data_IF_114128845911
#
_entry.id   IF_114128845911
#
_cell.length_a   1.000
_cell.length_b   1.000
_cell.length_c   1.000
_cell.angle_alpha   90.00
_cell.angle_beta   90.00
_cell.angle_gamma   90.00
#
_symmetry.space_group_name_H-M   'P 1'
#
loop_
_entity.id
_entity.type
_entity.pdbx_description
1 polymer ?
#
# COMPACT_ATOMS: atom_id res chain seq x y z
N UNK A 1 26.26 -6.76 14.45
CA UNK A 1 24.83 -6.12 14.17
C UNK A 1 23.76 -6.32 14.94
N UNK A 2 23.05 -5.47 15.91
CA UNK A 2 22.51 -6.37 17.40
C UNK A 2 21.42 -6.69 16.90
N UNK A 3 21.15 -7.76 17.76
CA UNK A 3 19.92 -8.95 17.59
C UNK A 3 19.28 -8.19 18.65
N UNK A 4 18.22 -7.22 18.22
CA UNK A 4 16.77 -6.83 18.96
C UNK A 4 15.82 -7.53 19.49
N UNK A 5 15.18 -7.31 20.75
CA UNK A 5 13.79 -7.99 20.98
C UNK A 5 13.37 -7.72 20.49
N UNK A 6 12.61 -8.39 19.41
CA UNK A 6 11.38 -7.21 18.56
C UNK A 6 10.21 -7.19 19.09
N UNK A 7 9.35 -8.30 20.38
CA UNK A 7 8.76 -7.58 20.85
C UNK A 7 8.80 -6.72 22.33
N UNK A 8 10.08 -6.23 22.40
CA UNK A 8 10.06 -4.89 23.14
C UNK A 8 10.61 -3.55 22.35
N UNK A 9 10.92 -3.87 21.14
CA UNK A 9 10.44 -3.08 20.25
C UNK A 9 8.99 -2.42 19.55
N UNK A 10 8.41 -3.37 19.68
CA UNK A 10 7.00 -3.14 18.93
C UNK A 10 6.30 -2.46 20.75
N UNK A 11 6.75 -2.99 21.37
CA UNK A 11 6.16 -2.07 22.87
C UNK A 11 6.53 -0.81 23.08
N UNK A 12 7.95 -0.46 22.86
CA UNK A 12 8.51 0.56 22.59
C UNK A 12 7.66 1.53 21.80
N UNK A 13 7.63 0.98 20.39
CA UNK A 13 6.77 2.22 19.48
C UNK A 13 5.58 2.27 20.20
N UNK A 14 4.54 1.32 20.74
CA UNK A 14 3.53 1.50 21.54
C UNK A 14 3.66 2.64 22.33
N UNK A 15 4.70 2.90 23.10
CA UNK A 15 4.94 4.12 24.19
C UNK A 15 5.65 5.11 23.22
N UNK A 16 6.07 5.05 22.20
CA UNK A 16 6.22 6.60 21.13
C UNK A 16 4.51 7.26 20.96
N UNK A 17 3.65 6.35 20.50
CA UNK A 17 2.67 6.27 19.90
C UNK A 17 1.62 7.25 21.16
N UNK A 18 1.68 6.78 22.17
CA UNK A 18 1.11 7.43 23.09
C UNK A 18 1.83 8.98 23.63
N UNK A 19 2.77 9.10 23.38
CA UNK A 19 3.54 10.18 23.94
C UNK A 19 3.57 11.33 22.77
N UNK A 20 3.58 11.34 21.78
CA UNK A 20 3.35 12.07 20.75
C UNK A 20 2.63 11.41 19.41
N UNK A 21 1.29 11.49 19.45
CA UNK A 21 0.31 10.90 18.30
C UNK A 21 0.15 11.58 17.55
N UNK A 22 0.94 12.54 16.93
CA UNK A 22 0.86 13.57 16.25
C UNK A 22 2.64 13.45 15.40
N UNK A 23 3.35 13.32 15.91
CA UNK A 23 4.59 13.21 15.64
C UNK A 23 5.37 12.49 14.05
N UNK A 24 4.66 11.51 14.03
CA UNK A 24 4.68 9.68 13.40
C UNK A 24 6.04 9.82 12.90
N UNK A 25 7.13 10.22 13.86
CA UNK A 25 8.47 10.21 13.17
C UNK A 25 9.08 8.31 13.84
N UNK A 26 8.46 8.15 14.89
CA UNK A 26 9.04 6.72 15.62
C UNK A 26 8.65 5.44 14.36
N UNK A 27 7.44 6.12 13.27
CA UNK A 27 7.48 4.99 12.33
C UNK A 27 8.65 4.87 11.15
N UNK A 28 8.79 6.03 11.11
CA UNK A 28 9.71 6.82 9.75
C UNK A 28 11.22 5.96 10.47
N UNK A 29 11.30 6.26 11.62
CA UNK A 29 12.81 5.08 12.23
C UNK A 29 12.51 3.22 12.25
N UNK A 30 11.88 3.35 12.56
CA UNK A 30 11.28 1.76 12.34
C UNK A 30 11.25 1.25 11.26
N UNK A 31 10.95 2.12 10.17
CA UNK A 31 10.88 1.54 8.90
C UNK A 31 12.27 1.71 8.31
N UNK A 32 12.92 3.03 8.55
CA UNK A 32 14.33 2.94 8.48
C UNK A 32 15.42 1.92 8.56
N UNK A 33 15.10 1.58 9.66
CA UNK A 33 15.50 0.65 10.78
C UNK A 33 15.52 -1.09 10.23
N UNK A 34 14.26 -1.20 9.81
CA UNK A 34 13.91 -2.53 9.58
C UNK A 34 14.32 -3.03 8.08
N UNK A 35 14.33 -1.27 7.28
CA UNK A 35 14.74 -1.59 5.50
C UNK A 35 16.08 -2.61 5.57
N UNK A 36 16.81 -2.06 6.67
CA UNK A 36 18.37 -1.95 6.77
C UNK A 36 18.59 -3.78 7.70
N UNK A 37 17.12 -4.08 8.35
CA UNK A 37 17.35 -5.33 8.95
C UNK A 37 17.70 -6.77 8.09
N UNK A 38 18.19 -7.37 7.85
CA UNK A 38 18.72 -8.77 7.07
C UNK A 38 17.79 -10.25 7.44
N UNK A 39 17.15 -9.97 8.41
CA UNK A 39 16.08 -11.13 9.11
C UNK A 39 14.42 -10.78 8.66
N UNK A 40 14.24 -11.30 7.15
CA UNK A 40 12.77 -10.96 6.64
C UNK A 40 11.71 -11.48 7.83
N UNK A 41 12.00 -12.24 8.63
CA UNK A 41 10.85 -13.05 9.26
C UNK A 41 10.82 -12.18 10.65
N UNK A 42 11.59 -11.31 10.76
CA UNK A 42 11.26 -9.97 11.71
C UNK A 42 10.44 -9.00 11.80
N UNK A 43 10.52 -8.86 10.21
CA UNK A 43 9.36 -7.44 9.84
C UNK A 43 7.59 -8.17 10.04
N UNK A 44 7.82 -9.59 10.60
CA UNK A 44 6.07 -10.42 10.46
C UNK A 44 5.60 -9.13 11.44
N UNK A 45 6.65 -9.00 12.82
CA UNK A 45 5.99 -8.47 14.30
C UNK A 45 5.63 -7.16 13.65
N UNK A 46 6.31 -6.48 13.14
CA UNK A 46 6.08 -4.60 12.54
C UNK A 46 4.90 -5.01 11.69
N UNK A 47 4.81 -5.81 10.74
CA UNK A 47 3.35 -5.68 9.43
C UNK A 47 2.94 -6.17 10.54
N UNK A 48 2.06 -7.21 11.16
CA UNK A 48 1.31 -7.75 12.16
C UNK A 48 1.05 -6.35 13.54
N UNK A 49 1.90 -6.05 13.46
CA UNK A 49 1.65 -4.63 14.51
C UNK A 49 1.03 -3.50 13.99
N UNK A 50 1.11 -2.99 12.62
CA UNK A 50 0.83 -1.94 11.79
C UNK A 50 -0.74 -2.68 11.36
N UNK A 51 -1.08 -3.70 11.01
CA UNK A 51 -2.09 -4.26 10.50
C UNK A 51 -3.18 -4.16 11.48
N UNK A 52 -2.96 -4.08 12.68
CA UNK A 52 -3.38 -3.84 14.00
C UNK A 52 -4.18 -2.68 14.17
N UNK A 53 -3.21 -1.98 14.32
CA UNK A 53 -3.18 -0.58 14.77
C UNK A 53 -3.46 0.40 14.07
N UNK A 54 -3.52 0.42 13.08
CA UNK A 54 -4.30 1.49 11.60
C UNK A 54 -5.94 1.23 11.62
N UNK A 55 -6.48 0.16 11.96
CA UNK A 55 -7.62 0.52 12.03
C UNK A 55 -8.03 1.24 13.36
N UNK A 56 -7.41 1.35 14.33
CA UNK A 56 -7.36 2.30 15.69
C UNK A 56 -7.83 4.15 15.10
N UNK A 57 -6.76 3.83 14.05
CA UNK A 57 -6.90 5.48 13.62
C UNK A 57 -6.71 5.65 11.92
N UNK A 58 -6.96 5.39 10.99
CA UNK A 58 -7.11 4.74 9.86
C UNK A 58 -6.85 6.25 9.29
N UNK A 59 -6.74 7.89 9.45
CA UNK A 59 -6.72 8.72 8.75
C UNK A 59 -5.04 9.20 9.63
N UNK A 60 -4.97 8.36 10.34
CA UNK A 60 -3.36 9.15 11.17
C UNK A 60 -2.50 7.99 10.43
N UNK A 61 -3.08 6.33 10.56
CA UNK A 61 -2.02 5.65 10.45
C UNK A 61 -1.90 4.83 8.96
N UNK A 62 -2.76 5.38 7.88
CA UNK A 62 -2.71 4.99 7.02
C UNK A 62 -1.20 5.14 5.63
N UNK A 63 0.05 6.05 6.09
CA UNK A 63 1.34 5.83 5.79
C UNK A 63 2.04 4.79 6.32
N UNK A 64 1.57 3.84 7.52
CA UNK A 64 2.41 3.18 7.98
C UNK A 64 1.37 1.94 7.16
N UNK A 65 0.40 1.41 6.68
CA UNK A 65 -0.30 0.54 6.11
C UNK A 65 -0.01 0.67 4.42
N UNK A 66 0.85 1.92 4.16
CA UNK A 66 1.61 1.90 3.13
C UNK A 66 3.09 0.97 2.75
N UNK A 67 3.65 1.42 4.10
CA UNK A 67 5.09 1.16 4.30
C UNK A 67 4.81 -0.52 4.56
N UNK A 68 4.03 -0.84 5.20
CA UNK A 68 3.70 -2.52 5.38
C UNK A 68 3.52 -2.58 4.87
N UNK A 69 2.99 -2.47 3.30
CA UNK A 69 2.26 -3.31 2.26
C UNK A 69 3.69 -3.58 1.71
N UNK A 70 4.87 -2.41 1.07
CA UNK A 70 6.03 -2.11 0.55
C UNK A 70 6.94 -3.68 1.40
N UNK A 71 7.30 -3.64 2.61
CA UNK A 71 7.97 -4.55 3.63
C UNK A 71 7.13 -5.73 3.07
N UNK A 72 6.02 -6.33 3.13
CA UNK A 72 5.59 -7.44 2.99
C UNK A 72 5.89 -7.86 1.87
N UNK A 73 5.90 -6.96 0.66
CA UNK A 73 6.37 -7.50 -0.60
C UNK A 73 7.65 -7.18 -0.85
N UNK A 74 8.22 -6.62 -1.06
CA UNK A 74 9.78 -6.63 -1.11
C UNK A 74 10.68 -7.11 -0.27
N UNK A 75 10.69 -7.31 1.08
CA UNK A 75 11.34 -7.52 2.14
C UNK A 75 11.30 -8.72 2.41
N UNK A 76 9.79 -9.23 3.19
CA UNK A 76 9.74 -10.46 2.93
C UNK A 76 8.88 -11.47 2.33
N UNK A 77 8.33 -11.13 1.03
CA UNK A 77 8.72 -11.43 -0.17
C UNK A 77 6.99 -12.27 -0.01
N UNK A 78 5.97 -11.80 0.88
CA UNK A 78 4.77 -12.38 0.95
C UNK A 78 3.51 -11.60 0.18
N UNK A 79 3.47 -11.78 -0.90
CA UNK A 79 2.80 -11.07 -1.77
C UNK A 79 1.18 -11.21 -1.26
N UNK A 80 0.72 -12.30 -0.85
CA UNK A 80 -0.66 -12.57 -0.60
C UNK A 80 -1.01 -11.44 1.06
N UNK A 81 -0.24 -11.39 1.72
CA UNK A 81 -0.17 -10.65 2.60
C UNK A 81 0.06 -9.16 2.31
N UNK A 82 1.01 -8.72 1.50
CA UNK A 82 0.75 -6.96 0.73
C UNK A 82 -0.54 -7.08 0.22
N UNK A 83 -1.35 -8.22 -0.36
CA UNK A 83 -2.73 -7.60 -1.26
C UNK A 83 -3.82 -7.56 -0.19
N UNK A 84 -3.63 -8.76 1.19
CA UNK A 84 -4.71 -8.44 2.41
C UNK A 84 -4.48 -6.55 3.05
N UNK A 85 -3.13 -5.92 2.99
CA UNK A 85 -2.83 -4.87 3.24
C UNK A 85 -3.48 -3.89 2.54
N UNK A 86 -3.03 -4.27 0.98
CA UNK A 86 -3.54 -3.07 0.40
C UNK A 86 -5.54 -2.99 0.36
N UNK A 87 -5.75 -4.10 0.72
CA UNK A 87 -7.43 -4.66 0.51
C UNK A 87 -7.54 -3.49 1.73
N UNK A 88 -7.31 -3.86 3.06
CA UNK A 88 -7.61 -3.13 4.03
C UNK A 88 -7.36 -1.45 3.82
N UNK A 89 -6.62 -1.27 3.74
CA UNK A 89 -5.92 0.17 2.93
C UNK A 89 -7.07 0.54 2.41
N UNK A 90 -7.54 0.14 1.26
CA UNK A 90 -8.30 0.68 0.07
C UNK A 90 -9.87 0.38 0.76
N UNK A 91 -10.05 -0.28 1.69
CA UNK A 91 -11.30 0.24 2.53
C UNK A 91 -11.75 1.03 3.38
N UNK A 92 -10.83 1.99 4.05
CA UNK A 92 -11.09 3.18 4.72
C UNK A 92 -11.38 4.17 3.25
N UNK A 93 -11.96 5.29 4.30
CA UNK A 93 -12.39 6.64 2.76
C UNK A 93 -12.28 7.53 4.22
N UNK A 94 -11.07 8.76 3.87
CA UNK A 94 -11.32 10.05 4.85
C UNK A 94 -11.12 11.06 4.16
N UNK A 95 -11.66 12.31 4.37
CA UNK A 95 -11.84 13.47 3.80
C UNK A 95 -10.40 13.89 2.41
N UNK A 96 -9.23 13.32 3.34
CA UNK A 96 -8.00 13.67 2.92
C UNK A 96 -7.17 12.34 2.69
N UNK A 97 -7.89 11.74 2.10
CA UNK A 97 -7.14 9.82 1.84
C UNK A 97 -6.38 10.36 0.35
N UNK A 98 -5.41 10.24 -0.01
CA UNK A 98 -4.88 10.39 -1.51
C UNK A 98 -4.98 8.90 -2.12
N UNK A 99 -5.18 9.43 -3.78
CA UNK A 99 -5.75 9.04 -4.55
C UNK A 99 -5.10 7.89 -4.37
N UNK A 100 -3.22 7.47 -4.24
CA UNK A 100 -2.69 6.63 -4.33
C UNK A 100 -2.92 5.74 -3.25
N UNK A 101 -3.55 5.85 -1.91
CA UNK A 101 -4.00 4.78 -0.98
C UNK A 101 -5.16 4.06 -1.37
N UNK A 102 -5.86 4.69 -2.32
CA UNK A 102 -7.37 4.18 -2.19
C UNK A 102 -7.06 3.34 -3.77
N UNK A 103 -5.64 3.45 -4.39
CA UNK A 103 -5.54 2.59 -5.58
C UNK A 103 -4.64 1.52 -4.98
N UNK A 104 -4.17 1.88 -3.78
CA UNK A 104 -3.42 0.26 -3.77
C UNK A 104 -3.62 -1.45 -3.99
N UNK A 105 -5.34 -1.39 -3.53
CA UNK A 105 -6.05 -2.87 -3.89
C UNK A 105 -5.76 -3.21 -4.79
N UNK A 106 -6.16 -2.28 -6.04
CA UNK A 106 -6.35 -2.69 -7.41
C UNK A 106 -4.78 -3.03 -7.94
N UNK A 107 -3.50 -2.30 -7.63
CA UNK A 107 -1.92 -2.26 -7.71
C UNK A 107 -1.65 -3.58 -7.57
N UNK A 108 -2.03 -3.82 -6.34
CA UNK A 108 -1.77 -5.32 -5.43
C UNK A 108 -2.54 -6.31 -5.80
N UNK A 109 -3.63 -6.00 -6.49
CA UNK A 109 -3.98 -7.50 -7.18
C UNK A 109 -3.56 -7.76 -8.41
N UNK A 110 -3.16 -7.02 -9.39
CA UNK A 110 -2.58 -7.22 -10.35
C UNK A 110 -1.65 -7.42 -10.04
N UNK A 111 -0.73 -7.50 -9.44
CA UNK A 111 0.47 -7.60 -9.15
C UNK A 111 0.58 -9.71 -8.61
N UNK A 112 -0.79 -9.66 -8.32
CA UNK A 112 -0.59 -11.21 -7.52
C UNK A 112 -1.19 -11.95 -8.90
N UNK A 113 -1.44 -11.11 -10.27
CA UNK A 113 -1.92 -11.65 -11.47
C UNK A 113 -3.89 -11.92 -11.16
N UNK A 114 -4.47 -10.86 -10.19
CA UNK A 114 -5.83 -10.71 -10.20
C UNK A 114 -6.35 -9.55 -10.88
N UNK A 115 -6.30 -9.83 -12.92
CA UNK A 115 -6.35 -8.57 -13.61
C UNK A 115 -7.40 -8.19 -13.64
N UNK A 116 -8.61 -8.81 -13.41
CA UNK A 116 -10.40 -8.92 -13.39
C UNK A 116 -10.94 -7.94 -12.14
N UNK A 117 -10.03 -8.49 -11.05
CA UNK A 117 -10.41 -7.97 -9.80
C UNK A 117 -9.61 -6.54 -9.90
N UNK A 118 -8.11 -6.46 -10.36
CA UNK A 118 -7.75 -4.77 -10.26
C UNK A 118 -8.61 -4.13 -11.11
N UNK A 119 -8.52 -4.38 -11.79
CA UNK A 119 -9.34 -3.55 -13.24
C UNK A 119 -10.62 -2.92 -12.11
N UNK A 120 -11.66 -4.14 -12.13
CA UNK A 120 -12.62 -3.66 -10.86
C UNK A 120 -12.56 -2.83 -9.90
N UNK A 121 -11.47 -3.01 -9.36
CA UNK A 121 -10.99 -1.99 -8.08
C UNK A 121 -10.91 -0.52 -8.48
N UNK A 122 -9.84 -0.21 -9.81
CA UNK A 122 -9.75 0.76 -10.17
C UNK A 122 -10.65 1.47 -10.81
N UNK A 123 -11.72 0.47 -10.77
CA UNK A 123 -13.00 1.42 -11.59
C UNK A 123 -13.79 2.24 -10.80
N UNK A 124 -13.84 1.46 -9.32
CA UNK A 124 -14.34 1.64 -8.12
C UNK A 124 -14.13 3.12 -7.79
N UNK A 125 -12.70 3.05 -8.05
CA UNK A 125 -11.77 4.22 -7.33
C UNK A 125 -11.94 5.45 -7.96
N UNK A 126 -12.26 5.27 -9.77
CA UNK A 126 -12.54 6.31 -10.67
C UNK A 126 -14.06 6.78 -10.36
N UNK A 127 -14.59 6.25 -10.17
CA UNK A 127 -16.12 6.50 -10.59
C UNK A 127 -16.45 7.44 -9.27
N UNK A 128 -15.99 7.09 -8.09
CA UNK A 128 -15.92 7.17 -6.55
C UNK A 128 -15.29 8.47 -6.42
N UNK A 129 -13.85 8.89 -6.62
CA UNK A 129 -13.14 9.87 -6.41
C UNK A 129 -12.58 10.63 -7.76
N UNK A 130 -12.95 10.05 -9.03
CA UNK A 130 -12.34 10.87 -10.15
C UNK A 130 -12.15 11.94 -10.86
N UNK A 131 -13.28 12.46 -9.84
CA UNK A 131 -13.68 14.08 -9.68
C UNK A 131 -12.71 14.72 -9.13
N UNK A 132 -12.35 14.60 -8.78
CA UNK A 132 -10.97 14.69 -7.05
C UNK A 132 -10.31 14.90 -7.52
N UNK A 133 -10.07 14.00 -8.28
CA UNK A 133 -8.28 13.30 -8.95
C UNK A 133 -7.84 14.52 -10.05
N UNK A 134 -6.40 14.54 -9.47
CA UNK A 134 -5.92 15.49 -10.95
C UNK A 134 -6.33 14.59 -12.23
N UNK A 135 -6.36 15.38 -13.21
CA UNK A 135 -6.67 14.94 -14.97
C UNK A 135 -4.97 13.92 -15.09
N UNK A 136 -4.39 13.74 -14.75
CA UNK A 136 -3.64 12.88 -15.22
C UNK A 136 -3.66 11.59 -14.17
N UNK A 137 -4.41 11.85 -13.05
CA UNK A 137 -4.89 10.22 -11.94
C UNK A 137 -5.65 9.82 -13.00
N UNK A 138 -7.09 10.24 -12.75
CA UNK A 138 -7.78 10.06 -14.14
C UNK A 138 -7.79 9.50 -14.89
N UNK A 139 -6.76 9.67 -16.10
CA UNK A 139 -6.07 9.04 -17.20
C UNK A 139 -5.51 8.11 -16.75
N UNK A 140 -4.77 7.75 -15.81
CA UNK A 140 -4.10 7.00 -15.81
C UNK A 140 -4.73 5.55 -15.60
N UNK A 141 -5.99 6.36 -14.37
CA UNK A 141 -6.74 5.12 -13.79
C UNK A 141 -7.69 4.47 -15.22
N UNK A 142 -8.60 5.10 -16.08
CA UNK A 142 -9.06 4.34 -17.30
C UNK A 142 -7.51 3.79 -18.03
N UNK A 143 -6.51 4.03 -18.07
CA UNK A 143 -5.48 3.29 -19.38
C UNK A 143 -5.62 2.00 -18.28
N UNK A 144 -5.22 2.00 -17.08
CA UNK A 144 -5.35 0.84 -15.87
C UNK A 144 -6.47 -0.20 -16.33
N UNK A 145 -7.38 0.38 -16.54
CA UNK A 145 -8.91 -0.25 -16.58
C UNK A 145 -9.00 -1.41 -17.87
N UNK A 146 -8.73 -0.24 -18.88
CA UNK A 146 -8.66 -0.61 -19.90
C UNK A 146 -7.43 -2.05 -19.98
N UNK A 147 -6.09 -1.85 -20.04
CA UNK A 147 -5.44 -2.37 -19.40
C UNK A 147 -5.45 -3.87 -18.84
N UNK A 148 -5.95 -4.06 -17.77
CA UNK A 148 -6.68 -4.55 -16.83
C UNK A 148 -7.86 -6.42 -17.61
N UNK A 149 -8.43 -4.93 -18.40
CA UNK A 149 -9.83 -6.23 -18.84
C UNK A 149 -9.10 -6.95 -20.22
N UNK A 150 -7.92 -6.20 -20.88
CA UNK A 150 -7.49 -6.94 -21.91
C UNK A 150 -6.51 -7.97 -21.24
N UNK A 151 -5.47 -8.20 -20.48
CA UNK A 151 -4.61 -8.89 -19.61
C UNK A 151 -5.73 -10.33 -18.96
N UNK A 152 -6.93 -9.78 -18.64
CA UNK A 152 -7.87 -10.73 -17.60
C UNK A 152 -8.81 -11.57 -19.35
N UNK A 153 -8.65 -11.05 -20.24
CA UNK A 153 -9.09 -12.05 -21.58
C UNK A 153 -8.22 -12.34 -21.91
N UNK A 154 -6.76 -12.36 -21.59
CA UNK A 154 -5.52 -13.33 -22.09
C UNK A 154 -5.34 -12.11 -23.52
N UNK A 155 -5.52 -11.56 -23.76
CA UNK A 155 -4.91 -10.43 -24.66
C UNK A 155 -3.71 -10.23 -24.69
N UNK A 156 -2.38 -10.11 -25.42
CA UNK A 156 -1.28 -9.43 -25.52
C UNK A 156 -1.42 -8.20 -24.75
N UNK A 157 -0.22 -7.51 -24.46
CA UNK A 157 -0.52 -6.17 -23.94
C UNK A 157 -0.40 -4.95 -25.21
N UNK A 158 -0.76 -3.85 -25.21
CA UNK A 158 -0.96 -3.33 -26.29
C UNK A 158 0.79 -2.74 -26.65
N UNK A 159 1.17 -3.35 -27.55
CA UNK A 159 2.80 -2.74 -28.09
C UNK A 159 3.01 -1.51 -28.45
N UNK A 160 2.32 -0.79 -28.49
CA UNK A 160 2.26 0.92 -28.47
C UNK A 160 1.85 1.63 -27.56
N UNK A 161 1.31 1.03 -26.25
CA UNK A 161 1.66 1.71 -25.33
C UNK A 161 2.10 1.06 -24.30
N UNK A 162 3.38 0.61 -24.01
CA UNK A 162 4.19 -0.26 -23.52
C UNK A 162 4.27 0.38 -21.77
N UNK A 163 4.25 1.36 -21.24
CA UNK A 163 3.84 1.77 -19.93
C UNK A 163 2.25 1.94 -19.93
N UNK A 164 1.94 1.67 -18.60
CA UNK A 164 1.15 2.73 -18.13
C UNK A 164 1.79 3.83 -17.47
N UNK A 165 1.09 4.48 -17.87
CA UNK A 165 1.76 6.21 -17.34
C UNK A 165 2.32 6.36 -15.78
N UNK A 166 3.33 6.55 -15.77
CA UNK A 166 4.03 6.34 -14.19
C UNK A 166 3.11 6.73 -13.40
N UNK A 167 3.00 6.37 -12.04
CA UNK A 167 1.90 7.20 -11.17
C UNK A 167 2.33 8.02 -10.78
N UNK A 168 1.09 9.16 -11.04
CA UNK A 168 1.02 10.51 -10.50
C UNK A 168 1.95 10.75 -9.20
N UNK A 169 2.90 11.59 -8.91
CA UNK A 169 3.18 11.90 -7.42
C UNK A 169 4.06 11.16 -7.06
N UNK A 170 4.92 9.78 -7.95
CA UNK A 170 6.27 9.48 -8.01
C UNK A 170 7.03 10.48 -8.08
N UNK A 171 7.54 11.46 -7.36
CA UNK A 171 9.05 12.18 -7.49
C UNK A 171 9.94 11.84 -5.73
#
# INVERSE_FOLDING_TARGET
MADYDMPRVVDWLKVMDLLDVDANHHMMLATRYFVFTQTATKLDYLISYVQNEVPLSPARHWRWLMEAIYLAQMKRNNLPWAVELAKQLSSYDFPDMPIIARQMGALMSERAGDYVGAGALMARVLSTHGNDALPGEAAFMRAYIEAMNRRGAGMPPDTDRRALPPLPGAK
#
